data_IF_627665065587
#
_entry.id   IF_627665065587
#
_cell.length_a   1.000
_cell.length_b   1.000
_cell.length_c   1.000
_cell.angle_alpha   90.00
_cell.angle_beta   90.00
_cell.angle_gamma   90.00
#
_symmetry.space_group_name_H-M   'P 1'
#
loop_
_entity.id
_entity.type
_entity.pdbx_description
1 polymer ?
#
# COMPACT_ATOMS: atom_id res chain seq x y z
N UNK A 1 -6.83 12.97 -31.27
CA UNK A 1 -6.30 12.79 -29.48
C UNK A 1 -5.29 12.09 -29.44
N UNK A 2 -4.31 12.12 -29.05
CA UNK A 2 -3.60 11.47 -28.43
C UNK A 2 -3.15 10.37 -27.17
N UNK A 3 -3.98 8.94 -27.12
CA UNK A 3 -3.59 8.14 -26.42
C UNK A 3 -3.04 8.06 -24.99
N UNK A 4 -2.69 9.30 -24.47
CA UNK A 4 -1.90 9.52 -23.71
C UNK A 4 -2.54 8.95 -22.39
N UNK A 5 -2.14 7.83 -21.75
CA UNK A 5 -2.91 6.50 -21.62
C UNK A 5 -3.47 6.55 -20.43
N UNK A 6 -4.98 6.01 -20.33
CA UNK A 6 -5.18 5.67 -19.22
C UNK A 6 -4.31 4.74 -18.10
N UNK A 7 -3.45 4.26 -18.34
CA UNK A 7 -2.69 3.84 -17.44
C UNK A 7 -1.48 4.37 -16.73
N UNK A 8 -1.09 5.68 -17.07
CA UNK A 8 -0.64 6.59 -16.77
C UNK A 8 -1.37 7.22 -15.70
N UNK A 9 -2.71 7.74 -16.34
CA UNK A 9 -3.80 8.78 -15.44
C UNK A 9 -4.01 7.95 -13.73
N UNK A 10 -4.17 6.60 -13.89
CA UNK A 10 -4.09 6.02 -12.48
C UNK A 10 -3.32 5.72 -11.61
N UNK A 11 -2.12 6.54 -12.33
CA UNK A 11 -0.65 6.09 -11.24
C UNK A 11 -0.66 7.87 -10.52
N UNK A 12 -1.39 8.55 -10.90
CA UNK A 12 -2.02 10.25 -11.13
C UNK A 12 -2.88 10.33 -10.04
N UNK A 13 -4.16 9.41 -9.92
CA UNK A 13 -4.67 9.19 -9.11
C UNK A 13 -4.72 8.60 -7.96
N UNK A 14 -3.59 7.46 -7.70
CA UNK A 14 -3.02 6.77 -6.55
C UNK A 14 -2.02 7.86 -6.01
N UNK A 15 -1.21 8.41 -6.31
CA UNK A 15 -0.15 9.55 -6.12
C UNK A 15 -1.31 10.45 -5.13
N UNK A 16 -3.01 11.05 -5.80
CA UNK A 16 -3.55 11.94 -4.86
C UNK A 16 -4.20 11.26 -3.56
N UNK A 17 -4.27 9.98 -3.86
CA UNK A 17 -4.96 8.91 -2.41
C UNK A 17 -3.76 9.05 -1.38
N UNK A 18 -2.56 8.79 -2.24
CA UNK A 18 -0.70 8.38 -1.30
C UNK A 18 -0.59 10.30 -0.60
N UNK A 19 -1.35 10.94 -1.58
CA UNK A 19 -0.59 12.25 -1.15
C UNK A 19 -1.53 13.12 -0.10
N UNK A 20 -1.79 13.55 0.91
CA UNK A 20 -3.01 15.14 1.30
C UNK A 20 -4.07 13.91 2.31
N UNK A 21 -4.87 13.40 1.55
CA UNK A 21 -6.29 13.12 2.02
C UNK A 21 -5.83 11.72 3.55
N UNK A 22 -4.55 10.64 2.91
CA UNK A 22 -4.01 9.87 4.06
C UNK A 22 -3.37 10.07 4.94
N UNK A 23 -2.26 11.31 4.55
CA UNK A 23 -1.59 12.17 5.51
C UNK A 23 -2.17 12.48 6.64
N UNK A 24 -3.32 13.46 6.52
CA UNK A 24 -4.17 14.01 7.57
C UNK A 24 -4.96 12.85 8.37
N UNK A 25 -5.34 11.84 7.81
CA UNK A 25 -6.65 10.87 8.40
C UNK A 25 -5.00 9.89 9.39
N UNK A 26 -4.15 9.37 8.61
CA UNK A 26 -3.42 8.20 9.14
C UNK A 26 -1.96 8.86 10.03
N UNK A 27 -1.51 10.02 9.16
CA UNK A 27 -0.25 10.67 9.87
C UNK A 27 1.07 9.78 9.14
N UNK A 28 1.99 9.61 9.65
CA UNK A 28 3.35 9.17 9.25
C UNK A 28 3.21 7.43 8.80
N UNK A 29 3.57 7.15 8.17
CA UNK A 29 3.38 5.73 7.28
C UNK A 29 4.16 5.09 7.80
N UNK A 30 5.35 5.14 8.44
CA UNK A 30 6.02 4.22 9.68
C UNK A 30 5.49 4.07 10.37
N UNK A 31 4.64 5.13 11.45
CA UNK A 31 4.24 5.17 12.79
C UNK A 31 2.57 4.53 12.46
N UNK A 32 2.22 4.83 11.02
CA UNK A 32 0.56 4.16 10.89
C UNK A 32 0.90 2.75 10.52
N UNK A 33 1.63 1.96 9.98
CA UNK A 33 1.89 0.04 10.23
C UNK A 33 2.36 -0.05 11.21
N UNK A 34 3.46 0.76 12.14
CA UNK A 34 3.89 0.13 13.27
C UNK A 34 2.67 -0.39 14.19
N UNK A 35 1.24 0.09 14.40
CA UNK A 35 0.36 -0.29 14.80
C UNK A 35 -0.28 -1.44 14.14
N UNK A 36 -0.36 -1.53 13.40
CA UNK A 36 -0.44 -2.56 12.41
C UNK A 36 -0.13 -4.15 12.51
N UNK A 37 0.99 -3.58 12.85
CA UNK A 37 2.11 -4.67 13.26
C UNK A 37 2.00 -5.27 14.74
N UNK A 38 1.86 -4.16 15.55
CA UNK A 38 2.00 -3.96 16.97
C UNK A 38 0.57 -5.16 17.44
N UNK A 39 -0.15 -5.06 16.47
CA UNK A 39 -1.76 -5.77 16.34
C UNK A 39 -1.59 -6.83 15.97
N UNK A 40 -1.10 -7.25 14.69
CA UNK A 40 -1.01 -8.26 13.85
C UNK A 40 -0.30 -9.39 15.15
N UNK A 41 1.16 -8.99 15.35
CA UNK A 41 1.76 -9.21 16.40
C UNK A 41 0.66 -10.09 17.40
N UNK A 42 -0.11 -9.12 18.14
CA UNK A 42 -0.61 -9.61 19.45
C UNK A 42 -1.52 -10.66 19.08
N UNK A 43 -2.40 -10.57 17.88
CA UNK A 43 -3.08 -11.34 17.17
C UNK A 43 -2.33 -13.14 17.05
N UNK A 44 -0.87 -13.04 16.23
CA UNK A 44 -0.46 -14.02 15.68
C UNK A 44 0.34 -15.24 16.73
N UNK A 45 1.14 -13.99 17.25
CA UNK A 45 2.41 -14.14 17.87
C UNK A 45 3.64 -14.15 16.96
N UNK A 46 3.35 -13.43 15.56
CA UNK A 46 4.31 -13.08 14.50
C UNK A 46 4.76 -12.07 14.36
N UNK A 47 5.52 -10.99 14.24
CA UNK A 47 5.91 -10.38 14.13
C UNK A 47 6.53 -9.72 12.84
N UNK A 48 5.71 -8.66 11.99
CA UNK A 48 5.85 -8.46 10.60
C UNK A 48 7.01 -7.07 10.57
N UNK A 49 7.74 -7.18 9.52
CA UNK A 49 8.51 -6.14 9.12
C UNK A 49 7.38 -4.68 8.25
N UNK A 50 7.65 -3.73 8.49
CA UNK A 50 6.90 -2.70 7.70
C UNK A 50 7.12 -3.30 6.37
N UNK A 51 7.89 -3.39 5.33
CA UNK A 51 7.33 -4.26 3.77
C UNK A 51 6.64 -5.08 4.38
N UNK A 52 6.81 -6.22 4.93
CA UNK A 52 5.68 -7.93 5.39
C UNK A 52 4.24 -7.42 5.39
N UNK A 53 4.23 -5.91 6.11
CA UNK A 53 2.74 -5.39 6.37
C UNK A 53 2.37 -4.80 4.99
N UNK A 54 3.18 -4.51 4.63
CA UNK A 54 2.59 -3.58 3.17
C UNK A 54 2.28 -4.13 1.58
N UNK A 55 3.26 -5.11 2.04
CA UNK A 55 3.21 -6.23 0.87
C UNK A 55 1.83 -7.07 1.09
N UNK A 56 2.07 -7.34 2.68
CA UNK A 56 0.38 -8.38 2.38
C UNK A 56 -0.79 -7.69 2.56
N UNK A 57 -0.81 -6.33 2.55
CA UNK A 57 -2.00 -5.38 1.75
C UNK A 57 -1.91 -5.17 0.32
N UNK A 58 -1.17 -5.25 -0.37
CA UNK A 58 -1.34 -5.23 -2.08
C UNK A 58 -1.64 -7.14 -2.41
N UNK A 59 -1.17 -8.01 -1.36
CA UNK A 59 -1.82 -9.48 -1.92
C UNK A 59 -2.95 -9.41 -1.11
N UNK A 60 -3.57 -8.98 -0.47
CA UNK A 60 -5.05 -8.21 -0.22
C UNK A 60 -6.21 -8.00 -1.19
N UNK A 61 -5.34 -7.16 -2.36
CA UNK A 61 -5.75 -6.18 -3.42
C UNK A 61 -5.99 -7.03 -4.55
N UNK A 62 -4.51 -8.13 -4.69
CA UNK A 62 -3.91 -8.61 -5.97
C UNK A 62 -5.04 -10.12 -5.56
N UNK A 63 -5.70 -10.46 -4.16
CA UNK A 63 -6.64 -11.61 -4.74
C UNK A 63 -8.23 -10.95 -5.16
N UNK A 64 -8.68 -9.78 -4.86
CA UNK A 64 -9.58 -9.23 -5.01
C UNK A 64 -9.81 -8.58 -6.33
N UNK A 65 -9.18 -8.17 -6.90
CA UNK A 65 -8.62 -8.52 -8.48
C UNK A 65 -8.59 -9.25 -9.36
N UNK A 66 -8.28 -10.51 -8.44
CA UNK A 66 -8.55 -11.67 -9.58
C UNK A 66 -9.93 -12.75 -9.59
N UNK A 67 -10.72 -12.67 -8.30
CA UNK A 67 -12.00 -12.59 -8.10
C UNK A 67 -12.89 -11.56 -9.10
N UNK A 68 -12.61 -10.84 -9.22
CA UNK A 68 -13.33 -9.75 -10.51
C UNK A 68 -13.09 -9.81 -11.68
N UNK A 69 -11.42 -10.08 -12.12
CA UNK A 69 -11.44 -10.55 -13.21
C UNK A 69 -11.94 -11.81 -13.77
N UNK A 70 -12.35 -12.77 -12.82
CA UNK A 70 -12.80 -14.40 -13.13
C UNK A 70 -14.19 -13.94 -13.61
N UNK A 71 -14.62 -12.86 -13.60
CA UNK A 71 -16.12 -12.30 -13.63
C UNK A 71 -16.06 -11.46 -14.92
N UNK A 72 -15.10 -11.01 -15.61
CA UNK A 72 -14.40 -10.12 -16.42
C UNK A 72 -14.70 -8.64 -16.16
N UNK A 73 -14.65 -8.25 -14.47
CA UNK A 73 -14.96 -6.83 -14.14
C UNK A 73 -13.24 -6.31 -13.98
N UNK A 74 -12.78 -5.13 -13.94
CA UNK A 74 -11.96 -4.68 -13.53
C UNK A 74 -12.10 -3.47 -12.14
N UNK A 75 -11.78 -4.29 -10.88
CA UNK A 75 -12.08 -4.01 -10.00
C UNK A 75 -11.53 -2.04 -9.94
N UNK A 76 -11.49 -1.34 -10.20
CA UNK A 76 -10.89 -0.04 -10.00
C UNK A 76 -9.88 0.59 -8.32
N UNK A 77 -11.06 0.15 -7.50
CA UNK A 77 -10.82 0.48 -6.31
C UNK A 77 -8.76 -0.35 -6.01
N UNK A 78 -9.41 -1.82 -6.12
CA UNK A 78 -8.31 -2.49 -5.74
C UNK A 78 -6.77 -2.58 -6.71
N UNK A 79 -7.02 -1.83 -7.41
CA UNK A 79 -6.04 -1.59 -8.61
C UNK A 79 -5.55 -0.67 -7.99
N UNK A 80 -6.24 0.94 -7.72
CA UNK A 80 -5.58 1.92 -7.14
C UNK A 80 -5.36 1.61 -6.11
N UNK A 81 -5.76 0.88 -4.61
CA UNK A 81 -5.19 0.65 -3.98
C UNK A 81 -3.95 -0.44 -3.98
N UNK A 82 -3.51 -1.23 -4.76
CA UNK A 82 -2.26 -1.95 -4.69
C UNK A 82 -1.39 -0.90 -5.18
N UNK A 83 -1.77 0.56 -5.86
CA UNK A 83 -0.85 1.30 -6.36
C UNK A 83 -0.15 2.12 -5.46
N UNK A 84 -1.65 2.20 -4.50
CA UNK A 84 -1.33 3.37 -3.42
C UNK A 84 -0.08 2.27 -2.19
N UNK A 85 -0.54 1.31 -2.10
CA UNK A 85 0.61 0.49 -1.36
C UNK A 85 1.80 0.34 -1.31
N UNK A 86 2.17 0.40 -2.90
CA UNK A 86 3.28 0.23 -2.80
C UNK A 86 4.00 1.88 -2.87
N UNK A 87 3.16 2.97 -3.58
CA UNK A 87 3.85 4.25 -3.21
C UNK A 87 3.82 4.42 -1.33
N UNK A 88 3.81 3.72 -0.98
CA UNK A 88 3.93 4.13 0.81
C UNK A 88 4.84 3.36 1.15
N UNK A 89 5.12 1.84 0.73
CA UNK A 89 6.24 0.98 0.41
C UNK A 89 7.55 1.83 0.25
N UNK A 90 7.40 2.82 -1.26
CA UNK A 90 8.68 3.49 -1.42
C UNK A 90 8.73 4.51 -0.24
N UNK A 91 7.65 4.92 -0.44
CA UNK A 91 7.49 6.25 0.98
C UNK A 91 8.48 5.79 2.81
N UNK A 92 8.21 5.18 3.03
CA UNK A 92 8.58 3.89 4.13
C UNK A 92 9.77 3.86 3.97
N UNK A 93 10.76 3.57 2.93
CA UNK A 93 11.89 3.26 2.84
C UNK A 93 12.39 4.12 2.81
N UNK A 94 12.30 5.69 2.08
CA UNK A 94 12.77 6.88 2.35
C UNK A 94 12.52 7.58 3.61
N UNK A 95 11.66 7.13 4.84
CA UNK A 95 11.16 8.05 5.88
C UNK A 95 12.35 7.22 7.00
N UNK A 96 12.70 6.24 7.04
CA UNK A 96 13.27 5.64 8.04
C UNK A 96 14.84 5.91 7.94
N UNK A 97 15.47 6.43 9.12
CA UNK A 97 16.48 6.83 9.57
C UNK A 97 17.69 5.68 9.23
N UNK A 98 18.84 6.05 8.64
CA UNK A 98 19.98 4.97 8.75
C UNK A 98 20.32 4.69 10.59
N UNK A 99 19.90 3.13 10.65
CA UNK A 99 20.64 2.21 9.82
C UNK A 99 19.34 1.38 9.79
N UNK A 100 18.38 1.81 9.94
CA UNK A 100 16.87 1.31 10.15
C UNK A 100 16.22 1.10 8.56
N UNK A 101 15.85 -0.54 8.17
CA UNK A 101 15.15 -0.67 7.21
C UNK A 101 14.19 -1.17 7.57
N UNK A 102 13.09 -0.97 6.23
CA UNK A 102 11.79 -1.78 6.09
C UNK A 102 11.44 -2.63 5.72
N UNK A 103 12.70 -3.69 6.53
CA UNK A 103 12.53 -5.13 6.20
C UNK A 103 13.10 -5.69 7.79
N UNK A 104 13.36 -4.87 8.75
CA UNK A 104 13.70 -4.81 9.90
C UNK A 104 12.37 -5.43 10.90
N UNK A 105 12.53 -6.34 11.84
CA UNK A 105 11.59 -6.90 12.15
C UNK A 105 11.41 -6.83 14.05
#
# INVERSE_FOLDING_TARGET
MKTESVGADILLEAHQLVTGPRNETYGDVVDDYTKVITIFESLTGIKLSIADALLFMVSIKMARLRTNLDRNRLHHDSLLDALGYLGLLNQAYNDLPFPRTVAER
#
